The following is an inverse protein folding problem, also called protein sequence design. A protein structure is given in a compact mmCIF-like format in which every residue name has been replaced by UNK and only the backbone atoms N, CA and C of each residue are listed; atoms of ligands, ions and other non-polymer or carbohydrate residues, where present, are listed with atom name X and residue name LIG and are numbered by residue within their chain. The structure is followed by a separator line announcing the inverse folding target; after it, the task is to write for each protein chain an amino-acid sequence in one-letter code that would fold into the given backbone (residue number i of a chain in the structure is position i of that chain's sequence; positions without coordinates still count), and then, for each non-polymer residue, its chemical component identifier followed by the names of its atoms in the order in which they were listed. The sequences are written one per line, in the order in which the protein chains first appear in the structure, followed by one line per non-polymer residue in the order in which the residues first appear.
data_IF_427105028900
#
_entry.id   IF_427105028900
#
_cell.length_a   1.000
_cell.length_b   1.000
_cell.length_c   1.000
_cell.angle_alpha   90.00
_cell.angle_beta   90.00
_cell.angle_gamma   90.00
#
_symmetry.space_group_name_H-M   'P 1'
#
loop_
_entity.id
_entity.type
_entity.pdbx_description
1 polymer ?
#
# COMPACT_ATOMS: atom_id res chain seq x y z
N UNK A 1 -20.04 -2.95 12.26
CA UNK A 1 -19.05 -2.57 12.44
C UNK A 1 -17.70 -2.18 11.88
N UNK A 2 -17.38 -3.36 11.13
CA UNK A 2 -16.24 -3.85 10.30
C UNK A 2 -15.83 -2.44 9.51
N UNK A 3 -16.77 -2.36 8.45
CA UNK A 3 -17.09 -1.55 7.01
C UNK A 3 -17.02 -0.04 7.29
N UNK A 4 -17.22 0.13 8.49
CA UNK A 4 -17.34 1.50 8.75
C UNK A 4 -15.48 1.74 9.34
N UNK A 5 -15.00 0.76 9.72
CA UNK A 5 -13.37 1.24 10.01
C UNK A 5 -12.75 1.24 8.47
N UNK A 6 -13.24 0.07 7.99
CA UNK A 6 -12.15 0.62 6.45
C UNK A 6 -12.24 1.76 5.92
N UNK A 7 -14.32 2.06 5.50
CA UNK A 7 -14.23 3.69 5.60
C UNK A 7 -13.80 4.75 5.59
N UNK A 8 -13.45 4.80 6.88
CA UNK A 8 -13.33 5.77 7.45
C UNK A 8 -11.52 5.76 7.54
N UNK A 9 -10.69 4.29 7.33
CA UNK A 9 -9.43 4.11 7.11
C UNK A 9 -9.04 4.94 5.76
N UNK A 10 -9.80 4.42 4.71
CA UNK A 10 -9.42 4.86 3.07
C UNK A 10 -10.01 6.46 3.03
N UNK A 11 -10.54 6.54 4.03
CA UNK A 11 -10.70 8.10 3.84
C UNK A 11 -10.12 9.27 4.46
N UNK A 12 -9.11 9.00 5.17
CA UNK A 12 -7.86 9.25 5.97
C UNK A 12 -6.82 9.12 5.50
N UNK A 13 -6.45 7.97 4.48
CA UNK A 13 -5.68 8.25 3.68
C UNK A 13 -6.06 8.75 2.27
N UNK A 14 -6.75 8.72 1.83
CA UNK A 14 -7.50 9.42 0.86
C UNK A 14 -7.04 11.12 0.61
N UNK A 15 -7.75 11.59 2.50
CA UNK A 15 -7.24 13.29 2.56
C UNK A 15 -5.73 13.81 2.84
N UNK A 16 -4.99 12.71 3.17
CA UNK A 16 -3.64 12.63 3.57
C UNK A 16 -2.73 12.70 2.53
N UNK A 17 -2.99 11.92 1.21
CA UNK A 17 -2.68 12.12 -0.15
C UNK A 17 -2.75 13.06 -1.15
N UNK A 18 -4.45 13.53 -0.68
CA UNK A 18 -4.72 14.55 -1.53
C UNK A 18 -4.22 15.73 -0.90
N UNK A 19 -4.00 15.91 0.52
CA UNK A 19 -2.83 17.02 1.19
C UNK A 19 -1.63 17.29 0.56
N UNK A 20 -1.11 16.04 0.52
CA UNK A 20 0.28 15.82 -0.43
C UNK A 20 0.47 16.14 -1.48
N UNK A 21 -0.29 15.72 -2.55
CA UNK A 21 -0.35 16.51 -3.98
C UNK A 21 -0.83 17.65 -3.76
N UNK A 22 -1.64 18.40 -3.47
CA UNK A 22 -1.94 19.84 -3.20
C UNK A 22 -0.97 20.73 -2.58
N UNK A 23 -0.20 20.36 -1.80
CA UNK A 23 1.67 20.92 -1.01
C UNK A 23 2.22 20.61 -2.36
N UNK A 24 2.51 19.61 -3.02
CA UNK A 24 3.30 19.47 -4.44
C UNK A 24 4.70 19.52 -3.91
N UNK A 25 4.86 19.06 -2.23
CA UNK A 25 6.10 18.64 -1.72
C UNK A 25 6.69 17.07 -2.12
N UNK A 26 7.92 17.21 -3.08
CA UNK A 26 8.46 15.80 -3.38
C UNK A 26 8.95 15.63 -2.33
N UNK A 27 8.78 14.13 -2.68
CA UNK A 27 8.81 13.17 -1.69
C UNK A 27 7.72 12.70 -0.30
N UNK A 28 6.08 13.33 -0.31
CA UNK A 28 5.49 13.44 0.54
C UNK A 28 4.15 12.63 0.41
N UNK A 29 3.97 12.02 -1.14
CA UNK A 29 2.68 11.18 -1.25
C UNK A 29 3.30 10.00 -0.62
N UNK A 30 2.03 9.31 -0.42
CA UNK A 30 1.82 7.65 0.42
C UNK A 30 2.70 6.77 -0.63
N UNK A 31 2.12 7.12 -1.68
CA UNK A 31 3.21 6.10 -3.14
C UNK A 31 4.63 6.67 -2.94
N UNK A 32 5.29 7.81 -2.73
CA UNK A 32 6.91 7.42 -2.45
C UNK A 32 7.59 7.67 -1.51
N UNK A 33 6.57 7.53 0.30
CA UNK A 33 6.97 7.10 1.14
C UNK A 33 7.17 5.45 0.95
N UNK A 34 6.25 5.05 0.77
CA UNK A 34 6.36 3.29 0.65
C UNK A 34 7.55 3.10 -0.69
N UNK A 35 7.58 3.79 -1.77
CA UNK A 35 8.67 3.26 -2.61
C UNK A 35 10.25 4.05 -1.72
N UNK A 36 10.42 4.48 -0.72
CA UNK A 36 11.33 4.97 0.17
C UNK A 36 11.60 3.65 1.13
N UNK A 37 10.21 3.29 1.23
CA UNK A 37 10.43 2.00 2.86
C UNK A 37 11.06 0.99 2.17
N UNK A 38 10.81 0.77 1.25
CA UNK A 38 11.32 -0.32 0.35
C UNK A 38 12.77 -0.51 -0.48
N UNK A 39 13.38 0.75 -0.26
CA UNK A 39 14.12 1.79 -1.37
C UNK A 39 14.17 1.48 -2.69
N UNK A 40 13.15 1.08 -3.18
CA UNK A 40 12.28 0.63 -4.66
C UNK A 40 13.39 1.08 -6.02
N UNK A 41 13.85 2.54 -5.64
CA UNK A 41 14.55 3.28 -6.52
C UNK A 41 15.90 3.04 -6.49
N UNK A 42 16.42 2.81 -5.60
CA UNK A 42 18.06 2.86 -5.34
C UNK A 42 18.29 1.55 -4.91
N UNK A 43 17.85 0.30 -4.84
CA UNK A 43 18.30 -1.19 -3.97
C UNK A 43 17.27 -1.88 -4.92
N UNK A 44 17.52 -2.68 -6.04
CA UNK A 44 18.02 -4.14 -6.02
C UNK A 44 17.01 -5.35 -5.44
N UNK A 45 17.79 -5.31 -3.88
CA UNK A 45 17.34 -6.12 -3.04
C UNK A 45 15.68 -5.56 -2.60
N UNK A 46 15.65 -4.52 -2.55
CA UNK A 46 14.19 -3.92 -2.11
C UNK A 46 13.30 -3.74 -2.85
N UNK A 47 13.66 -3.52 -4.36
CA UNK A 47 12.90 -3.88 -5.07
C UNK A 47 12.24 -5.66 -5.10
N UNK A 48 13.25 -6.60 -4.97
CA UNK A 48 12.83 -7.72 -4.95
C UNK A 48 11.77 -8.16 -4.01
N UNK A 49 12.31 -7.54 -2.65
CA UNK A 49 11.39 -7.88 -1.32
C UNK A 49 10.22 -7.10 -1.68
N UNK A 50 9.65 -6.15 -2.20
CA UNK A 50 8.67 -5.36 -2.30
C UNK A 50 8.12 -6.08 -3.38
N UNK A 51 8.53 -6.65 -4.54
CA UNK A 51 7.78 -7.78 -5.13
C UNK A 51 7.33 -8.71 -4.53
N UNK A 52 8.48 -9.37 -4.27
CA UNK A 52 7.86 -10.66 -3.61
C UNK A 52 6.96 -10.60 -2.15
N UNK A 53 6.84 -9.88 -1.60
CA UNK A 53 5.90 -9.26 -0.68
C UNK A 53 4.72 -9.32 -0.76
N UNK A 54 4.24 -7.93 -2.09
CA UNK A 54 2.91 -7.85 -2.75
C UNK A 54 2.68 -9.03 -3.09
N UNK A 55 3.54 -10.05 -4.10
CA UNK A 55 2.66 -10.96 -5.00
C UNK A 55 2.36 -12.09 -4.10
N UNK A 56 3.27 -12.28 -3.05
CA UNK A 56 2.93 -13.72 -1.79
C UNK A 56 1.37 -13.01 -1.51
N UNK A 57 1.39 -11.72 -0.50
CA UNK A 57 0.27 -11.36 0.12
C UNK A 57 -1.02 -11.14 -1.30
N UNK A 58 -1.06 -10.84 -2.05
CA UNK A 58 -1.68 -11.07 -3.20
C UNK A 58 -2.51 -12.58 -3.23
N UNK A 59 -1.48 -13.35 -3.65
CA UNK A 59 -1.66 -14.36 -3.87
C UNK A 59 -2.46 -15.37 -2.95
N UNK A 60 -1.84 -14.65 -1.74
CA UNK A 60 -2.49 -15.84 -0.23
C UNK A 60 -3.54 -14.83 -0.02
N UNK A 61 -3.83 -13.83 -0.29
CA UNK A 61 -4.81 -12.97 0.17
C UNK A 61 -6.58 -13.57 -0.87
N UNK A 62 -5.84 -13.94 -2.01
CA UNK A 62 -6.56 -14.00 -3.21
C UNK A 62 -7.26 -15.54 -2.87
N UNK A 63 -6.52 -16.56 -2.33
CA UNK A 63 -6.42 -18.17 -1.86
C UNK A 63 -7.09 -18.02 -1.00
N UNK A 64 -7.15 -17.01 0.32
CA UNK A 64 -8.06 -17.14 1.67
C UNK A 64 -9.20 -16.63 1.12
N UNK A 65 -10.03 -15.99 0.74
CA UNK A 65 -11.07 -15.53 0.27
C UNK A 65 -11.57 -16.84 -0.26
N UNK A 66 -11.01 -17.59 -1.61
CA UNK A 66 -11.48 -18.73 -2.50
C UNK A 66 -11.61 -19.78 -1.78
N UNK A 67 -10.95 -19.62 -0.84
CA UNK A 67 -10.68 -20.97 -0.05
C UNK A 67 -11.84 -20.65 1.34
N UNK A 68 -12.09 -19.60 1.37
CA UNK A 68 -13.04 -18.94 3.18
C UNK A 68 -14.29 -19.62 2.72
N UNK A 69 -14.55 -19.97 1.38
CA UNK A 69 -16.50 -20.15 0.57
C UNK A 69 -16.40 -22.27 0.74
N UNK A 70 -15.66 -22.47 0.97
CA UNK A 70 -15.83 -24.18 0.93
C UNK A 70 -16.09 -24.93 2.04
#
# INVERSE_FOLDING_TARGET
MWPAVWIAWTLAFAAAETLALANKRDDDTLSENFRRLFRTRTSKAGRALFAVGWFGFSAWFGIHILTETM
#
